data_IF_175097770725
#
_entry.id   IF_175097770725
#
_cell.length_a   1.000
_cell.length_b   1.000
_cell.length_c   1.000
_cell.angle_alpha   90.00
_cell.angle_beta   90.00
_cell.angle_gamma   90.00
#
_symmetry.space_group_name_H-M   'P 1'
#
loop_
_entity.id
_entity.type
_entity.pdbx_description
1 polymer ?
#
# COMPACT_ATOMS: atom_id res chain seq x y z
N UNK A 1 13.02 -10.25 -17.23
CA UNK A 1 12.26 -10.37 -15.85
C UNK A 1 12.93 -10.75 -15.33
N UNK A 2 12.56 -10.36 -13.94
CA UNK A 2 13.48 -10.33 -12.27
C UNK A 2 14.36 -11.58 -12.20
N UNK A 3 15.30 -11.46 -11.78
CA UNK A 3 16.05 -13.28 -11.57
C UNK A 3 14.99 -13.32 -9.91
N UNK A 4 15.56 -14.14 -9.52
CA UNK A 4 14.91 -14.58 -8.16
C UNK A 4 15.32 -14.17 -7.21
N UNK A 5 14.53 -13.49 -6.03
CA UNK A 5 15.07 -12.77 -5.44
C UNK A 5 16.17 -13.51 -4.33
N UNK A 6 17.08 -13.41 -4.26
CA UNK A 6 18.47 -14.63 -3.22
C UNK A 6 17.52 -14.30 -1.53
N UNK A 7 18.34 -15.54 -1.40
CA UNK A 7 18.13 -15.60 0.34
C UNK A 7 18.31 -14.49 1.25
N UNK A 8 19.21 -14.00 0.85
CA UNK A 8 19.79 -12.57 1.31
C UNK A 8 19.59 -11.19 0.89
N UNK A 9 18.67 -11.19 -0.23
CA UNK A 9 17.69 -9.68 -0.79
C UNK A 9 16.92 -9.23 0.35
N UNK A 10 16.19 -9.78 0.88
CA UNK A 10 14.81 -9.36 1.44
C UNK A 10 15.99 -8.00 3.07
N UNK A 11 14.71 -7.56 3.67
CA UNK A 11 13.64 -6.81 3.04
C UNK A 11 13.51 -5.86 1.79
N UNK A 12 13.02 -6.11 0.77
CA UNK A 12 13.14 -5.39 -0.31
C UNK A 12 11.81 -4.59 -0.20
N UNK A 13 11.93 -3.00 -0.16
CA UNK A 13 10.46 -2.20 -0.35
C UNK A 13 10.42 -1.16 -1.18
N UNK A 14 9.53 -1.21 -1.67
CA UNK A 14 9.48 -0.70 -2.62
C UNK A 14 7.94 0.45 -2.76
N UNK A 15 8.69 2.00 -3.39
CA UNK A 15 6.93 2.66 -3.31
C UNK A 15 7.04 3.08 -5.00
N UNK A 16 5.92 2.80 -5.52
CA UNK A 16 5.17 2.81 -7.08
C UNK A 16 3.96 4.08 -7.04
N UNK A 17 4.20 4.65 -7.86
CA UNK A 17 3.08 5.32 -8.28
C UNK A 17 2.34 5.27 -9.67
N UNK A 18 1.39 5.00 -9.39
CA UNK A 18 0.61 4.34 -10.79
C UNK A 18 -0.98 5.25 -10.74
N UNK A 19 -1.70 5.04 -11.80
CA UNK A 19 -2.97 5.02 -12.09
C UNK A 19 -3.72 3.53 -12.10
N UNK A 20 -4.86 3.74 -11.06
CA UNK A 20 -5.96 2.62 -10.65
C UNK A 20 -6.96 3.00 -11.90
N UNK A 21 -7.37 1.78 -11.94
CA UNK A 21 -8.87 1.81 -12.73
C UNK A 21 -9.82 0.56 -11.79
N UNK A 22 -10.73 0.81 -11.87
CA UNK A 22 -11.65 0.00 -10.73
C UNK A 22 -12.98 -0.16 -11.49
N UNK A 23 -13.25 -0.95 -11.69
CA UNK A 23 -15.33 -1.35 -12.42
C UNK A 23 -16.02 -0.72 -11.38
N UNK A 24 -16.16 -0.69 -10.55
CA UNK A 24 -17.17 0.08 -9.55
C UNK A 24 -18.66 -1.06 -9.54
N UNK A 25 -18.73 -1.82 -10.67
CA UNK A 25 -19.70 -2.29 -10.85
C UNK A 25 -21.25 -3.04 -10.02
N UNK A 26 -20.90 -3.23 -8.75
CA UNK A 26 -22.06 -3.05 -7.95
C UNK A 26 -22.06 -2.37 -6.76
N UNK A 27 -22.34 -1.15 -6.76
CA UNK A 27 -22.39 0.33 -5.67
C UNK A 27 -23.83 0.66 -6.04
N UNK A 28 -24.60 0.70 -5.50
CA UNK A 28 -25.59 1.45 -4.88
C UNK A 28 -25.25 3.06 -4.12
N UNK A 29 -23.99 3.86 -3.93
CA UNK A 29 -23.56 4.57 -3.44
C UNK A 29 -22.49 5.49 -4.70
N UNK A 30 -23.11 6.92 -4.26
CA UNK A 30 -22.37 8.06 -4.13
C UNK A 30 -22.04 8.59 -5.47
N UNK A 31 -23.31 8.76 -6.16
CA UNK A 31 -22.57 9.01 -8.16
C UNK A 31 -21.91 10.20 -8.24
N UNK A 32 -21.52 11.16 -7.04
CA UNK A 32 -21.29 12.17 -7.28
C UNK A 32 -19.92 12.64 -6.19
N UNK A 33 -18.82 13.50 -6.69
CA UNK A 33 -17.61 13.66 -5.76
C UNK A 33 -16.53 12.59 -6.29
N UNK A 34 -15.44 12.87 -5.29
CA UNK A 34 -14.45 12.36 -5.90
C UNK A 34 -14.30 10.82 -5.13
N UNK A 35 -15.09 10.48 -4.03
CA UNK A 35 -14.97 9.89 -3.17
C UNK A 35 -14.71 8.16 -3.82
N UNK A 36 -15.53 8.06 -4.75
CA UNK A 36 -15.76 7.01 -5.50
C UNK A 36 -15.34 6.76 -6.81
N UNK A 37 -13.91 6.99 -7.64
CA UNK A 37 -13.85 7.00 -9.22
C UNK A 37 -13.61 5.70 -9.52
N UNK A 38 -13.79 5.68 -11.06
CA UNK A 38 -13.26 4.28 -11.77
C UNK A 38 -11.65 4.79 -12.28
N UNK A 39 -11.35 5.72 -11.89
CA UNK A 39 -9.71 6.36 -11.95
C UNK A 39 -9.13 6.90 -11.59
N UNK A 40 -7.87 7.04 -10.49
CA UNK A 40 -7.12 7.33 -9.79
C UNK A 40 -5.63 6.70 -9.38
N UNK A 41 -5.28 8.28 -9.16
CA UNK A 41 -3.61 7.80 -8.72
C UNK A 41 -3.40 7.61 -7.41
N UNK A 42 -2.37 6.57 -7.44
CA UNK A 42 -2.04 5.46 -5.92
C UNK A 42 -0.53 5.67 -5.74
N UNK A 43 0.38 5.93 -4.57
CA UNK A 43 1.03 5.66 -4.65
C UNK A 43 1.40 4.50 -3.27
N UNK A 44 1.80 3.40 -3.88
CA UNK A 44 1.40 1.97 -2.78
C UNK A 44 3.14 1.71 -2.63
N UNK A 45 2.69 1.38 -1.28
CA UNK A 45 4.61 0.50 -0.33
C UNK A 45 3.89 -1.00 -0.59
N UNK A 46 4.88 -1.55 -1.12
CA UNK A 46 4.92 -3.16 -1.00
C UNK A 46 6.30 -3.51 -0.48
N UNK A 47 6.10 -4.57 0.25
CA UNK A 47 7.44 -5.37 0.33
C UNK A 47 7.64 -6.90 0.16
N UNK A 48 8.63 -7.38 0.54
CA UNK A 48 8.85 -8.71 0.28
C UNK A 48 9.72 -8.71 1.45
N UNK A 49 9.59 -10.08 2.25
CA UNK A 49 10.50 -10.60 3.92
C UNK A 49 10.71 -11.61 3.16
N UNK A 50 11.79 -12.12 4.54
CA UNK A 50 12.18 -13.26 4.55
C UNK A 50 11.15 -14.16 5.07
N UNK A 51 10.93 -15.49 5.31
CA UNK A 51 10.49 -16.36 5.96
C UNK A 51 10.68 -17.09 6.76
N UNK A 52 11.86 -16.46 7.68
CA UNK A 52 13.18 -17.58 8.36
C UNK A 52 12.55 -17.48 9.80
N UNK A 53 11.89 -16.45 10.43
CA UNK A 53 11.51 -16.24 11.94
C UNK A 53 10.01 -16.67 12.10
N UNK A 54 9.13 -15.85 10.77
CA UNK A 54 7.58 -16.38 10.66
C UNK A 54 7.11 -14.75 11.15
N UNK A 55 7.71 -13.70 11.45
CA UNK A 55 7.72 -12.69 12.04
C UNK A 55 7.78 -11.39 11.51
N UNK A 56 8.67 -11.90 10.27
CA UNK A 56 9.21 -10.66 9.10
C UNK A 56 8.16 -9.53 8.66
N UNK A 57 6.58 -10.60 8.01
CA UNK A 57 5.65 -9.92 7.45
C UNK A 57 4.70 -9.02 8.40
N UNK A 58 4.94 -9.51 9.22
CA UNK A 58 4.11 -8.64 10.62
C UNK A 58 4.84 -7.36 10.98
N UNK A 59 6.01 -7.57 11.19
CA UNK A 59 6.83 -6.21 11.12
C UNK A 59 6.96 -5.52 10.07
N UNK A 60 7.32 -5.57 9.06
CA UNK A 60 6.72 -4.72 7.59
C UNK A 60 5.39 -4.35 8.05
N UNK A 61 4.60 -4.90 8.38
CA UNK A 61 2.95 -4.50 8.11
C UNK A 61 2.90 -3.32 9.25
N UNK A 62 3.89 -3.49 10.44
CA UNK A 62 4.00 -2.59 11.06
C UNK A 62 4.66 -0.82 11.25
N UNK A 63 5.76 -1.42 10.15
CA UNK A 63 6.31 -0.52 9.72
C UNK A 63 5.76 0.62 8.62
N UNK A 64 5.16 -0.35 7.91
CA UNK A 64 4.02 0.20 6.98
C UNK A 64 2.67 1.03 7.41
N UNK A 65 2.00 0.31 8.30
CA UNK A 65 1.15 0.95 9.18
C UNK A 65 1.76 2.57 10.26
N UNK A 66 2.88 2.27 10.55
CA UNK A 66 3.33 3.49 10.83
C UNK A 66 3.90 4.66 9.95
N UNK A 67 4.15 4.55 9.04
CA UNK A 67 4.01 5.08 7.72
C UNK A 67 3.00 5.76 7.69
N UNK A 68 1.78 5.36 7.07
CA UNK A 68 0.60 5.98 6.54
C UNK A 68 0.51 6.30 7.98
N UNK A 69 0.43 6.23 9.43
CA UNK A 69 -0.10 7.49 10.15
C UNK A 69 0.62 8.62 10.26
N UNK A 70 1.85 8.58 10.46
CA UNK A 70 2.35 9.91 9.67
C UNK A 70 2.27 10.66 8.81
N UNK A 71 1.85 10.14 7.64
CA UNK A 71 1.71 10.85 6.18
C UNK A 71 0.07 11.75 6.95
N UNK A 72 -0.36 11.00 7.38
CA UNK A 72 -2.17 11.39 7.67
C UNK A 72 -1.50 12.64 8.33
N UNK A 73 -0.64 11.73 9.73
CA UNK A 73 -0.50 13.07 11.42
C UNK A 73 -0.01 14.14 10.59
N UNK A 74 0.80 14.42 9.53
CA UNK A 74 1.72 15.63 8.74
C UNK A 74 0.68 16.63 8.03
N UNK A 75 -0.32 16.08 7.25
CA UNK A 75 -1.38 16.15 6.57
C UNK A 75 -2.16 17.07 7.28
N UNK A 76 -2.47 17.01 9.18
CA UNK A 76 -3.58 17.12 9.81
C UNK A 76 -4.67 16.69 9.91
N UNK A 77 -4.80 14.99 9.26
CA UNK A 77 -5.61 14.73 8.80
C UNK A 77 -6.27 14.02 10.31
N UNK A 78 -7.40 13.98 11.14
CA UNK A 78 -8.16 13.21 12.04
C UNK A 78 -8.52 11.59 11.05
N UNK A 79 -7.47 10.55 11.89
CA UNK A 79 -7.66 9.25 11.58
C UNK A 79 -8.28 8.26 12.87
N UNK A 80 -8.74 6.80 12.38
CA UNK A 80 -8.51 5.79 13.14
C UNK A 80 -8.26 3.88 12.82
#
# INVERSE_FOLDING_TARGET
FGAPLSRASPPARVACSSTCYRTETDTGQEPWGLYRVHQFTKVEMFGVTAAERGTESDELLGEFLGLQKEIFSELGLHYR
#
